data_IF_234624035982
#
_entry.id   IF_234624035982
#
_cell.length_a   1.000
_cell.length_b   1.000
_cell.length_c   1.000
_cell.angle_alpha   90.00
_cell.angle_beta   90.00
_cell.angle_gamma   90.00
#
_symmetry.space_group_name_H-M   'P 1'
#
loop_
_entity.id
_entity.type
_entity.pdbx_description
1 polymer ?
#
# COMPACT_ATOMS: atom_id res chain seq x y z
N UNK A 1 20.78 -8.52 6.36
CA UNK A 1 20.41 -8.96 5.86
C UNK A 1 21.58 -10.19 6.10
N UNK A 2 21.09 -11.35 6.27
CA UNK A 2 21.66 -12.22 6.92
C UNK A 2 22.37 -13.38 5.30
N UNK A 3 23.68 -13.36 5.22
CA UNK A 3 24.39 -13.54 4.06
C UNK A 3 23.86 -15.30 3.71
N UNK A 4 23.69 -16.24 4.52
CA UNK A 4 23.20 -16.99 4.27
C UNK A 4 22.15 -17.10 3.41
N UNK A 5 21.29 -16.40 3.17
CA UNK A 5 19.73 -16.38 2.46
C UNK A 5 19.79 -15.43 1.31
N UNK A 6 21.30 -14.94 1.34
CA UNK A 6 21.54 -14.32 -0.36
C UNK A 6 21.60 -15.38 -1.07
N UNK A 7 22.30 -16.43 -0.99
CA UNK A 7 22.89 -17.62 -1.59
C UNK A 7 21.54 -17.88 -2.60
N UNK A 8 22.05 -17.53 -3.73
CA UNK A 8 21.50 -17.72 -5.10
C UNK A 8 21.70 -19.62 -5.70
N UNK A 9 21.14 -20.20 -6.32
CA UNK A 9 21.75 -21.60 -7.07
C UNK A 9 21.97 -20.88 -8.31
N UNK A 10 23.11 -21.01 -8.81
CA UNK A 10 23.32 -20.69 -10.31
C UNK A 10 22.88 -20.90 -11.43
N UNK A 11 21.91 -22.30 -11.12
CA UNK A 11 21.21 -23.38 -12.10
C UNK A 11 19.56 -22.47 -11.81
N UNK A 12 19.10 -22.06 -11.21
CA UNK A 12 17.39 -21.32 -10.85
C UNK A 12 17.23 -20.17 -10.94
N UNK A 13 18.57 -19.50 -10.29
CA UNK A 13 18.49 -17.89 -9.86
C UNK A 13 17.57 -17.20 -8.67
N UNK A 14 17.39 -18.51 -8.01
CA UNK A 14 16.32 -18.55 -7.13
C UNK A 14 17.21 -19.00 -5.86
N UNK A 15 16.68 -17.90 -4.59
CA UNK A 15 17.08 -17.95 -3.46
C UNK A 15 16.43 -19.09 -2.50
N UNK A 16 17.09 -20.29 -3.04
CA UNK A 16 16.28 -21.81 -2.51
C UNK A 16 16.31 -21.86 -0.90
N UNK A 17 17.17 -21.77 -0.06
CA UNK A 17 17.72 -21.91 1.36
C UNK A 17 16.48 -20.57 1.91
N UNK A 18 16.14 -19.25 1.41
CA UNK A 18 14.97 -18.05 1.52
C UNK A 18 14.28 -18.78 1.59
N UNK A 19 13.06 -19.33 0.15
CA UNK A 19 12.64 -20.21 0.14
C UNK A 19 11.84 -21.18 0.86
N UNK A 20 12.51 -22.28 1.51
CA UNK A 20 12.37 -23.05 2.37
C UNK A 20 12.38 -22.64 3.89
N UNK A 21 13.03 -21.56 3.61
CA UNK A 21 12.86 -21.17 5.62
C UNK A 21 11.32 -20.50 5.58
N UNK A 22 10.94 -19.78 4.43
CA UNK A 22 9.58 -19.22 4.58
C UNK A 22 8.67 -19.44 4.65
N UNK A 23 8.51 -21.03 3.54
CA UNK A 23 7.78 -22.06 3.75
C UNK A 23 7.48 -22.82 5.01
N UNK A 24 8.80 -23.17 5.88
CA UNK A 24 8.70 -24.10 7.19
C UNK A 24 7.96 -22.81 7.48
N UNK A 25 8.92 -21.81 8.42
CA UNK A 25 7.96 -20.60 8.90
C UNK A 25 6.44 -20.64 8.68
N UNK A 26 5.97 -20.56 7.91
CA UNK A 26 4.98 -20.36 6.90
C UNK A 26 3.95 -21.68 7.55
N UNK A 27 4.63 -23.10 7.66
CA UNK A 27 3.86 -24.31 7.63
C UNK A 27 3.45 -24.32 9.07
N UNK A 28 4.56 -23.86 9.67
CA UNK A 28 4.56 -23.93 11.46
C UNK A 28 3.44 -23.01 11.78
N UNK A 29 3.21 -21.86 10.97
CA UNK A 29 2.49 -20.60 11.64
C UNK A 29 0.55 -21.14 11.21
N UNK A 30 0.67 -22.11 10.10
CA UNK A 30 -0.73 -22.68 8.89
C UNK A 30 -0.84 -23.76 10.30
N UNK A 31 0.05 -24.83 10.71
CA UNK A 31 -0.21 -25.96 11.56
C UNK A 31 -1.17 -24.77 13.12
N UNK A 32 -0.37 -24.13 13.58
CA UNK A 32 -1.18 -23.35 14.78
C UNK A 32 -2.52 -22.68 14.94
N UNK A 33 -2.49 -22.23 13.43
CA UNK A 33 -3.57 -20.98 13.43
C UNK A 33 -5.01 -22.01 12.60
N UNK A 34 -6.02 -21.36 12.70
CA UNK A 34 -7.13 -22.56 12.12
C UNK A 34 -7.61 -21.46 11.14
N UNK A 35 -8.25 -22.60 10.06
CA UNK A 35 -7.98 -22.19 9.11
C UNK A 35 -8.90 -20.61 8.89
N UNK A 36 -10.11 -20.70 9.27
CA UNK A 36 -11.19 -19.49 9.37
C UNK A 36 -10.67 -18.03 10.25
N UNK A 37 -9.84 -18.29 10.97
CA UNK A 37 -8.93 -16.93 11.43
C UNK A 37 -7.86 -16.55 10.47
N UNK A 38 -6.90 -17.44 9.73
CA UNK A 38 -5.77 -17.51 8.70
C UNK A 38 -6.21 -16.45 7.25
N UNK A 39 -7.62 -17.18 7.20
CA UNK A 39 -8.51 -16.84 6.02
C UNK A 39 -8.98 -15.12 5.85
N UNK A 40 -9.39 -14.54 7.52
CA UNK A 40 -10.10 -13.85 7.48
C UNK A 40 -8.79 -12.66 7.54
N UNK A 41 -7.79 -12.76 8.06
CA UNK A 41 -6.42 -12.11 8.21
C UNK A 41 -5.77 -11.56 6.43
N UNK A 42 -6.09 -12.74 5.93
CA UNK A 42 -5.36 -12.43 4.44
C UNK A 42 -6.45 -11.88 3.67
N UNK A 43 -7.60 -11.58 3.89
CA UNK A 43 -8.20 -11.12 3.15
C UNK A 43 -8.70 -9.40 3.84
N UNK A 44 -8.75 -9.48 5.16
CA UNK A 44 -8.41 -8.09 5.46
C UNK A 44 -7.07 -7.55 5.19
N UNK A 45 -5.93 -8.01 4.79
CA UNK A 45 -4.64 -7.67 4.12
C UNK A 45 -4.81 -7.68 3.12
N UNK A 46 -5.50 -8.30 1.97
CA UNK A 46 -5.10 -8.16 0.51
C UNK A 46 -6.21 -6.71 0.42
N UNK A 47 -7.60 -6.91 0.79
CA UNK A 47 -8.26 -5.51 0.21
C UNK A 47 -7.88 -4.47 0.97
N UNK A 48 -6.25 -4.23 2.09
CA UNK A 48 -6.23 -3.11 2.62
C UNK A 48 -5.08 -2.54 1.23
N UNK A 49 -4.45 -3.61 1.25
CA UNK A 49 -3.53 -3.73 0.13
C UNK A 49 -4.09 -3.09 -1.42
N UNK A 50 -5.09 -3.59 -1.70
CA UNK A 50 -5.61 -3.45 -2.90
C UNK A 50 -5.95 -1.79 -2.54
N UNK A 51 -6.89 -1.47 -1.57
CA UNK A 51 -6.82 -0.15 -1.52
C UNK A 51 -5.79 1.18 -1.56
N UNK A 52 -4.52 0.96 -1.12
CA UNK A 52 -3.59 1.30 -1.11
C UNK A 52 -2.99 1.46 -2.51
N UNK A 53 -2.64 0.39 -3.10
CA UNK A 53 -2.23 0.58 -4.70
C UNK A 53 -3.49 1.49 -5.49
N UNK A 54 -4.96 1.38 -5.39
CA UNK A 54 -5.30 1.96 -5.82
C UNK A 54 -5.41 3.42 -5.46
N UNK A 55 -4.82 3.62 -4.26
CA UNK A 55 -4.89 5.24 -3.56
C UNK A 55 -2.98 5.67 -4.01
N UNK A 56 -2.46 4.49 -4.67
CA UNK A 56 -0.73 5.26 -4.97
C UNK A 56 -1.43 5.32 -6.49
N UNK A 57 -2.34 4.79 -7.01
CA UNK A 57 -2.10 4.88 -8.57
C UNK A 57 -3.00 6.37 -8.93
N UNK A 58 -3.96 6.13 -7.92
CA UNK A 58 -4.29 8.01 -8.31
C UNK A 58 -3.08 9.54 -7.70
N UNK A 59 -2.98 8.78 -6.74
CA UNK A 59 -1.61 9.95 -6.59
C UNK A 59 -0.48 9.85 -7.54
N UNK A 60 0.28 9.29 -8.14
CA UNK A 60 0.96 8.87 -9.47
C UNK A 60 0.28 9.66 -10.63
N UNK A 61 -0.91 9.93 -10.70
CA UNK A 61 -1.64 10.23 -11.56
C UNK A 61 -1.72 11.63 -11.69
N UNK A 62 -2.32 12.16 -10.48
CA UNK A 62 -2.92 13.38 -10.15
C UNK A 62 -2.16 14.14 -9.38
N UNK A 63 -0.51 13.72 -8.68
CA UNK A 63 0.04 15.08 -8.51
C UNK A 63 1.37 14.38 -8.79
N UNK A 64 2.27 15.51 -9.90
CA UNK A 64 3.62 15.29 -10.23
C UNK A 64 4.44 16.34 -9.40
N UNK A 65 5.52 16.07 -8.44
CA UNK A 65 6.50 17.07 -7.52
C UNK A 65 6.86 18.27 -8.89
N UNK A 66 6.72 19.58 -8.62
CA UNK A 66 6.96 20.60 -9.21
C UNK A 66 6.34 21.27 -10.04
N UNK A 67 5.71 20.57 -10.87
CA UNK A 67 4.58 21.21 -11.67
C UNK A 67 2.51 21.98 -11.32
N UNK A 68 2.43 20.73 -10.29
CA UNK A 68 1.27 20.44 -9.65
C UNK A 68 1.20 22.04 -9.03
N UNK A 69 0.39 23.46 -9.07
CA UNK A 69 -0.05 24.14 -7.93
C UNK A 69 -0.65 23.82 -6.80
N UNK A 70 -0.53 24.26 -5.74
CA UNK A 70 -0.65 24.28 -4.60
C UNK A 70 -2.41 23.92 -4.50
N UNK A 71 -3.13 25.19 -5.45
CA UNK A 71 -4.42 25.23 -4.66
C UNK A 71 -5.39 23.67 -5.69
N UNK A 72 -4.39 23.10 -7.09
CA UNK A 72 -4.50 21.62 -7.58
C UNK A 72 -4.64 20.32 -7.00
N UNK A 73 -3.61 20.29 -5.86
CA UNK A 73 -3.43 19.81 -5.06
C UNK A 73 -4.01 19.60 -3.81
N UNK A 74 -4.78 20.42 -3.37
CA UNK A 74 -5.64 20.59 -2.28
C UNK A 74 -6.80 20.15 -2.74
N UNK A 75 -7.26 20.57 -3.64
CA UNK A 75 -8.55 19.67 -4.61
C UNK A 75 -8.29 18.26 -4.79
N UNK A 76 -7.47 18.15 -5.16
CA UNK A 76 -7.04 16.30 -5.30
C UNK A 76 -7.40 15.40 -3.90
N UNK A 77 -6.49 15.99 -2.93
CA UNK A 77 -6.53 15.53 -2.00
C UNK A 77 -7.86 15.49 -1.03
N UNK A 78 -8.76 16.63 -1.04
CA UNK A 78 -10.12 17.07 -0.67
C UNK A 78 -10.78 15.59 -1.08
N UNK A 79 -10.68 15.88 -2.79
CA UNK A 79 -11.68 14.45 -3.46
C UNK A 79 -11.17 13.23 -2.89
N UNK A 80 -10.18 12.94 -2.92
CA UNK A 80 -9.40 11.77 -2.20
C UNK A 80 -10.19 11.32 -1.08
N UNK A 81 -10.10 12.51 0.39
CA UNK A 81 -10.62 12.30 1.72
C UNK A 81 -11.99 12.02 1.23
N UNK A 82 -13.05 12.65 0.47
CA UNK A 82 -14.12 12.50 0.34
C UNK A 82 -14.62 11.01 -0.31
N UNK A 83 -14.15 10.37 -1.25
CA UNK A 83 -14.09 9.63 -1.50
C UNK A 83 -13.90 8.34 -0.95
N UNK A 84 -13.02 8.58 0.17
CA UNK A 84 -12.14 7.30 1.38
C UNK A 84 -13.90 7.48 2.18
N UNK A 85 -13.95 8.82 2.46
CA UNK A 85 -15.20 9.07 4.20
C UNK A 85 -15.98 8.59 3.50
N UNK A 86 -16.86 8.31 1.99
CA UNK A 86 -18.01 8.14 1.92
C UNK A 86 -17.90 6.67 1.84
N UNK A 87 -16.73 5.95 1.42
CA UNK A 87 -16.37 4.67 1.57
C UNK A 87 -16.85 3.59 2.58
N UNK A 88 -15.98 4.73 3.88
CA UNK A 88 -15.41 4.36 4.80
C UNK A 88 -17.40 4.39 5.17
N UNK A 89 -18.01 5.59 5.46
CA UNK A 89 -19.14 5.53 5.99
C UNK A 89 -20.41 4.59 5.52
N UNK A 90 -19.69 4.09 4.88
CA UNK A 90 -20.75 2.74 3.89
C UNK A 90 -20.51 1.81 4.73
N UNK A 91 -19.27 1.94 4.93
CA UNK A 91 -19.04 0.63 5.54
C UNK A 91 -19.56 0.23 7.15
N UNK A 92 -19.04 1.34 7.44
CA UNK A 92 -19.67 1.46 8.87
C UNK A 92 -21.21 1.43 8.86
N UNK A 93 -21.95 1.98 8.07
CA UNK A 93 -23.14 1.82 8.50
C UNK A 93 -23.92 0.59 7.78
N UNK A 94 -23.19 -0.08 7.29
CA UNK A 94 -23.53 -1.62 7.03
C UNK A 94 -23.18 -2.80 8.55
N UNK A 95 -21.76 -2.27 8.88
CA UNK A 95 -21.55 -2.52 9.47
C UNK A 95 -22.21 -2.99 11.29
N UNK A 96 -22.96 -1.85 11.23
CA UNK A 96 -23.47 -1.15 12.64
C UNK A 96 -25.27 -1.97 12.45
N UNK A 97 -26.03 -1.42 11.34
CA UNK A 97 -27.13 -1.08 11.27
C UNK A 97 -27.70 -2.79 11.20
N UNK A 98 -28.78 -3.15 12.60
CA UNK A 98 -29.10 -4.36 12.25
C UNK A 98 -30.58 -4.30 11.60
N UNK A 99 -30.83 -2.89 11.39
CA UNK A 99 -32.11 -2.91 10.11
C UNK A 99 -31.44 -2.30 8.88
N UNK A 100 -32.02 -3.07 7.88
CA UNK A 100 -31.08 -2.97 6.45
C UNK A 100 -31.87 -1.44 5.94
N UNK A 101 -32.08 -0.28 6.70
CA UNK A 101 -32.37 0.91 6.09
C UNK A 101 -31.92 1.63 5.37
N UNK A 102 -32.38 1.60 3.82
CA UNK A 102 -31.99 2.15 2.84
C UNK A 102 -31.36 3.35 2.64
N UNK A 103 -31.50 4.49 4.00
CA UNK A 103 -31.39 5.90 4.13
C UNK A 103 -29.87 6.59 3.75
N UNK A 104 -29.24 5.25 4.65
CA UNK A 104 -27.64 5.48 4.48
C UNK A 104 -26.90 5.30 2.98
N UNK A 105 -27.28 4.15 2.28
CA UNK A 105 -26.78 4.24 1.43
C UNK A 105 -27.89 5.27 0.09
N UNK A 106 -28.83 5.66 0.07
CA UNK A 106 -29.21 6.63 -0.62
C UNK A 106 -28.33 8.50 -0.27
N UNK A 107 -27.82 8.24 0.72
CA UNK A 107 -26.47 9.75 0.63
C UNK A 107 -25.14 9.13 0.58
N UNK A 108 -24.53 8.19 0.83
CA UNK A 108 -23.70 7.80 0.85
C UNK A 108 -22.68 7.52 -0.80
N UNK A 109 -23.65 6.97 -2.00
CA UNK A 109 -23.64 6.48 -3.21
C UNK A 109 -23.60 7.57 -3.77
N UNK A 110 -24.69 8.59 -3.88
CA UNK A 110 -24.25 9.86 -4.51
C UNK A 110 -23.16 10.77 -4.19
N UNK A 111 -22.68 10.87 -2.95
CA UNK A 111 -21.70 11.71 -2.43
C UNK A 111 -20.64 10.73 -2.90
N UNK A 112 -20.15 9.12 -3.31
CA UNK A 112 -19.31 8.93 -3.59
C UNK A 112 -19.24 9.16 -4.95
N UNK A 113 -20.46 8.84 -5.68
CA UNK A 113 -20.36 9.30 -7.59
C UNK A 113 -20.30 10.80 -7.78
N UNK A 114 -20.05 11.97 -6.91
CA UNK A 114 -20.46 12.88 -7.31
C UNK A 114 -18.57 13.79 -7.10
N UNK A 115 -18.28 12.84 -6.01
CA UNK A 115 -16.64 13.08 -5.69
C UNK A 115 -15.72 12.39 -6.65
N UNK A 116 -15.86 11.44 -7.35
CA UNK A 116 -15.69 9.81 -8.59
C UNK A 116 -15.76 11.37 -9.92
N UNK A 117 -17.11 11.59 -9.74
CA UNK A 117 -17.30 12.87 -11.20
C UNK A 117 -16.51 14.38 -11.02
N UNK A 118 -16.30 14.59 -10.05
CA UNK A 118 -15.71 16.31 -9.40
C UNK A 118 -14.25 15.58 -9.73
N UNK A 119 -13.68 14.75 -9.45
CA UNK A 119 -11.99 14.54 -10.10
C UNK A 119 -12.02 13.99 -10.91
N UNK A 120 -12.70 13.51 -12.04
CA UNK A 120 -12.89 13.41 -13.18
C UNK A 120 -13.08 15.11 -14.33
N UNK A 121 -13.61 16.41 -13.82
CA UNK A 121 -13.78 17.01 -14.10
C UNK A 121 -12.88 18.06 -14.06
N UNK A 122 -12.16 17.83 -12.41
CA UNK A 122 -11.22 19.65 -11.71
C UNK A 122 -10.55 19.09 -11.72
N UNK A 123 -9.59 17.94 -11.69
CA UNK A 123 -8.17 17.14 -12.07
C UNK A 123 -7.74 17.04 -12.89
N UNK A 124 -6.96 18.53 -13.54
CA UNK A 124 -6.25 18.32 -14.88
C UNK A 124 -5.52 17.26 -14.77
N UNK A 125 -5.46 16.46 -15.93
CA UNK A 125 -4.48 14.85 -15.57
C UNK A 125 -2.90 15.39 -16.18
N UNK A 126 -2.60 14.94 -15.42
CA UNK A 126 -0.89 15.68 -15.03
C UNK A 126 -0.16 14.75 -15.69
N UNK A 127 0.00 13.60 -16.56
CA UNK A 127 0.43 12.76 -16.39
C UNK A 127 -0.31 11.68 -17.70
N UNK A 128 -0.22 11.75 -18.52
CA UNK A 128 -0.60 10.58 -19.85
C UNK A 128 0.54 9.19 -19.69
N UNK A 129 0.14 8.33 -19.47
CA UNK A 129 1.22 7.37 -19.41
C UNK A 129 1.64 6.75 -21.36
N UNK A 130 2.98 6.79 -21.00
CA UNK A 130 3.99 6.46 -22.41
C UNK A 130 3.74 4.56 -22.98
N UNK A 131 3.37 4.20 -21.74
CA UNK A 131 2.69 2.23 -21.91
C UNK A 131 2.04 2.31 -21.24
N UNK A 132 0.84 1.10 -21.68
CA UNK A 132 -0.30 0.67 -20.91
C UNK A 132 -1.45 1.85 -20.29
N UNK A 133 -1.60 2.85 -21.07
CA UNK A 133 -3.24 3.67 -20.98
C UNK A 133 -3.87 2.47 -20.99
N UNK A 134 -4.40 2.49 -19.70
CA UNK A 134 -5.66 1.45 -19.18
C UNK A 134 -6.57 2.89 -19.14
N UNK A 135 -8.13 2.97 -20.40
CA UNK A 135 -8.98 4.26 -20.75
C UNK A 135 -9.74 4.66 -19.71
N UNK A 136 -10.33 3.67 -17.99
CA UNK A 136 -11.05 3.84 -17.43
C UNK A 136 -10.58 4.91 -15.60
N UNK A 137 -9.22 5.18 -16.37
CA UNK A 137 -8.97 6.21 -14.62
C UNK A 137 -9.43 7.63 -14.59
N UNK A 138 -9.95 7.44 -14.02
CA UNK A 138 -10.34 7.38 -12.22
C UNK A 138 -10.92 6.35 -12.38
N UNK A 139 -11.84 5.69 -12.75
CA UNK A 139 -13.24 5.24 -12.39
C UNK A 139 -12.78 4.29 -11.75
N UNK A 140 -11.83 3.37 -12.30
CA UNK A 140 -11.40 1.49 -11.98
C UNK A 140 -10.83 1.84 -10.85
N UNK A 141 -10.12 2.74 -10.23
CA UNK A 141 -9.03 2.69 -8.93
C UNK A 141 -10.48 3.39 -7.69
N UNK A 142 -11.36 4.31 -8.25
CA UNK A 142 -11.93 4.86 -7.40
C UNK A 142 -13.32 3.23 -7.12
N UNK A 143 -13.88 2.52 -7.88
CA UNK A 143 -14.67 1.51 -7.80
C UNK A 143 -14.05 0.56 -6.93
N UNK A 144 -12.56 0.40 -7.45
CA UNK A 144 -11.62 -0.54 -6.25
C UNK A 144 -11.83 -0.07 -4.90
N UNK A 145 -11.40 1.02 -4.37
CA UNK A 145 -11.89 1.37 -3.22
C UNK A 145 -12.79 1.15 -2.47
N UNK A 146 -13.94 1.37 -3.17
CA UNK A 146 -15.42 1.31 -2.81
C UNK A 146 -15.71 -0.25 -2.71
N UNK A 147 -15.65 -0.98 -3.64
CA UNK A 147 -15.37 -2.54 -3.19
C UNK A 147 -14.88 -2.95 -2.23
N UNK A 148 -13.56 -2.90 -1.92
CA UNK A 148 -12.42 -2.95 -0.99
C UNK A 148 -13.53 -2.46 0.25
N UNK A 149 -13.47 -1.40 0.72
CA UNK A 149 -13.86 -0.41 2.12
C UNK A 149 -15.41 -1.46 2.15
N UNK A 150 -16.40 -1.83 1.91
CA UNK A 150 -17.43 -2.65 1.40
C UNK A 150 -17.44 -3.88 2.04
N UNK A 151 -16.46 -4.58 1.30
CA UNK A 151 -15.73 -6.09 1.92
C UNK A 151 -15.35 -5.56 3.17
N UNK A 152 -14.25 -4.82 3.38
CA UNK A 152 -13.64 -4.50 5.03
C UNK A 152 -14.71 -4.55 5.81
N UNK A 153 -16.15 -3.95 5.56
CA UNK A 153 -16.91 -3.84 6.42
C UNK A 153 -18.05 -4.99 6.95
N UNK A 154 -17.93 -5.80 5.89
CA UNK A 154 -18.31 -7.17 5.71
C UNK A 154 -17.42 -8.34 7.02
N UNK A 155 -16.27 -8.01 7.11
CA UNK A 155 -15.45 -9.13 8.19
C UNK A 155 -15.50 -8.57 9.58
N UNK A 156 -15.86 -9.82 10.41
CA UNK A 156 -16.11 -9.44 11.84
C UNK A 156 -15.29 -8.57 12.29
N UNK A 157 -15.80 -7.74 13.19
CA UNK A 157 -15.22 -7.33 14.35
C UNK A 157 -13.54 -7.65 14.64
N UNK A 158 -13.69 -9.02 15.42
CA UNK A 158 -12.78 -10.15 16.01
C UNK A 158 -11.56 -10.19 15.44
N UNK A 159 -11.74 -9.95 14.10
CA UNK A 159 -10.78 -10.34 12.64
C UNK A 159 -9.91 -9.05 12.84
N UNK A 160 -10.91 -7.96 12.64
CA UNK A 160 -9.75 -6.86 12.65
C UNK A 160 -9.44 -5.95 13.87
N UNK A 161 -9.61 -6.54 15.31
CA UNK A 161 -8.57 -6.65 16.33
C UNK A 161 -7.44 -7.79 16.16
N UNK A 162 -7.74 -8.59 16.07
CA UNK A 162 -6.30 -9.65 15.52
C UNK A 162 -5.39 -8.93 14.55
N UNK A 163 -6.02 -8.63 13.56
CA UNK A 163 -4.77 -7.87 12.46
C UNK A 163 -4.57 -6.38 12.84
N UNK A 164 -5.37 -5.61 13.74
CA UNK A 164 -4.38 -4.86 14.29
C UNK A 164 -3.04 -5.23 14.90
N UNK A 165 -3.27 -5.55 16.08
CA UNK A 165 -2.29 -6.43 17.28
C UNK A 165 -1.02 -6.55 16.34
N UNK A 166 -1.59 -7.55 15.19
CA UNK A 166 -0.21 -8.41 14.22
C UNK A 166 0.23 -7.04 13.23
N UNK A 167 0.06 -6.37 12.83
CA UNK A 167 0.00 -5.03 12.35
C UNK A 167 1.00 -4.26 13.04
N UNK A 168 0.68 -3.70 14.24
CA UNK A 168 1.03 -2.51 14.91
C UNK A 168 2.82 -3.83 15.57
N UNK A 169 2.63 -4.88 15.80
CA UNK A 169 3.99 -5.35 16.36
C UNK A 169 4.75 -5.60 14.86
N UNK A 170 3.90 -5.98 14.09
CA UNK A 170 5.07 -5.41 12.57
C UNK A 170 5.62 -4.19 12.24
N UNK A 171 4.60 -3.63 12.71
CA UNK A 171 5.27 -2.00 12.73
C UNK A 171 6.88 -1.51 13.95
N UNK A 172 6.04 -2.40 14.96
CA UNK A 172 7.22 -2.12 15.94
C UNK A 172 8.34 -2.57 15.59
N UNK A 173 8.39 -4.26 15.29
CA UNK A 173 9.49 -4.90 14.75
C UNK A 173 10.79 -4.04 13.17
N UNK A 174 9.45 -3.43 12.49
CA UNK A 174 10.23 -2.77 11.37
C UNK A 174 11.02 -1.60 11.95
N UNK A 175 10.52 -0.99 12.87
CA UNK A 175 11.19 0.60 13.54
C UNK A 175 12.30 0.06 14.30
N UNK A 176 12.34 -1.47 14.87
CA UNK A 176 13.46 -1.56 16.06
C UNK A 176 14.47 -2.06 14.95
N UNK A 177 13.98 -3.10 14.51
CA UNK A 177 15.29 -3.77 13.53
C UNK A 177 15.32 -3.37 11.80
N UNK A 178 14.35 -3.17 10.91
CA UNK A 178 14.13 -2.92 9.84
C UNK A 178 14.90 -1.41 9.54
N UNK A 179 14.80 -0.34 10.55
CA UNK A 179 15.27 1.09 10.35
C UNK A 179 16.67 0.85 10.59
N UNK A 180 17.03 0.24 12.10
CA UNK A 180 17.97 -0.03 11.81
C UNK A 180 19.22 -0.63 11.19
N UNK A 181 18.94 -1.73 10.74
CA UNK A 181 19.34 -2.73 9.45
C UNK A 181 19.34 -1.36 8.24
N UNK A 182 18.50 -0.75 7.83
CA UNK A 182 18.58 -0.09 6.71
C UNK A 182 19.23 0.75 7.08
N UNK A 183 19.51 2.04 8.13
CA UNK A 183 20.43 2.88 8.46
C UNK A 183 21.68 2.24 8.20
N UNK A 184 22.37 1.20 8.89
CA UNK A 184 23.39 0.69 8.65
C UNK A 184 23.95 0.74 7.72
N UNK A 185 23.04 0.11 6.96
CA UNK A 185 23.62 -0.26 5.60
C UNK A 185 23.88 0.83 4.02
N UNK A 186 22.77 1.69 4.53
CA UNK A 186 22.63 2.92 3.77
C UNK A 186 24.00 3.95 4.21
N UNK A 187 24.54 3.67 5.61
CA UNK A 187 25.38 4.71 5.97
C UNK A 187 26.94 4.00 5.11
N UNK A 188 26.95 2.56 5.23
CA UNK A 188 28.62 2.04 4.41
C UNK A 188 28.06 1.79 3.37
N UNK A 189 27.12 2.12 2.43
CA UNK A 189 27.04 2.57 1.21
C UNK A 189 27.40 4.20 0.74
N UNK A 190 27.22 4.94 1.66
CA UNK A 190 27.34 6.33 1.73
C UNK A 190 28.75 6.71 1.87
N UNK A 191 29.73 6.00 3.14
CA UNK A 191 31.20 5.94 3.33
C UNK A 191 31.81 5.70 2.61
N UNK A 192 31.76 4.21 1.64
CA UNK A 192 32.24 3.45 0.77
C UNK A 192 32.29 4.31 -0.33
N UNK A 193 30.76 4.58 -0.82
CA UNK A 193 30.79 5.54 -2.13
C UNK A 193 32.17 7.50 -2.27
N UNK A 194 31.69 7.97 -0.91
CA UNK A 194 32.64 9.08 -0.56
C UNK A 194 34.66 8.49 -0.02
N UNK A 195 34.97 7.39 -0.10
CA UNK A 195 36.18 6.44 -0.17
C UNK A 195 36.46 6.38 -1.18
N UNK A 196 35.80 5.88 -2.71
CA UNK A 196 35.96 5.94 -4.01
C UNK A 196 36.12 6.76 -4.72
N UNK A 197 35.51 8.02 -4.11
CA UNK A 197 35.85 9.44 -4.34
C UNK A 197 36.79 9.83 -4.27
N UNK A 198 37.38 10.09 -3.28
CA UNK A 198 38.82 10.30 -2.83
C UNK A 198 40.05 9.60 -3.38
N UNK A 199 39.75 8.37 -3.15
CA UNK A 199 40.23 7.29 -4.07
C UNK A 199 40.91 7.43 -5.96
N UNK A 200 39.70 8.36 -6.59
CA UNK A 200 39.68 8.44 -8.05
C UNK A 200 40.28 9.98 -7.92
N UNK A 201 39.73 10.94 -7.03
CA UNK A 201 40.44 12.00 -6.90
C UNK A 201 41.90 12.34 -6.90
N UNK A 202 42.09 11.16 -5.93
CA UNK A 202 43.73 11.10 -5.48
C UNK A 202 44.47 11.35 -6.75
N UNK A 203 44.17 9.98 -7.56
CA UNK A 203 44.78 9.69 -8.64
C UNK A 203 45.10 10.21 -10.05
N UNK A 204 43.75 11.93 -10.17
CA UNK A 204 43.67 12.70 -10.87
C UNK A 204 44.77 13.57 -10.81
N UNK A 205 44.97 13.53 -9.46
CA UNK A 205 46.34 14.28 -9.28
C UNK A 205 47.68 13.97 -9.10
N UNK A 206 48.13 12.56 -9.31
CA UNK A 206 49.45 12.08 -9.31
C UNK A 206 49.47 12.23 -10.90
N UNK A 207 48.95 12.21 -12.12
CA UNK A 207 49.63 12.56 -13.57
C UNK A 207 49.92 13.79 -13.81
#
# INVERSE_FOLDING_TARGET
MPPCLAIMNEKTGTPLIATVVMLAATAVIAFFTLLGILSNLLSISSLFILMLVAIGLLVRRYYVSGVTTKANRIKFIVFLALILGSSIGTAIYWASSTDHGWIGYAITLPIWLLSTFGLWLFAPQAREPKFWGVPLVPRLPSLSIAINIFLLGSIDKKSFEKFGIFTLVMIVYYFLYGLHASYGTAKEASSAKQMKNVEEGGLELEI
#
